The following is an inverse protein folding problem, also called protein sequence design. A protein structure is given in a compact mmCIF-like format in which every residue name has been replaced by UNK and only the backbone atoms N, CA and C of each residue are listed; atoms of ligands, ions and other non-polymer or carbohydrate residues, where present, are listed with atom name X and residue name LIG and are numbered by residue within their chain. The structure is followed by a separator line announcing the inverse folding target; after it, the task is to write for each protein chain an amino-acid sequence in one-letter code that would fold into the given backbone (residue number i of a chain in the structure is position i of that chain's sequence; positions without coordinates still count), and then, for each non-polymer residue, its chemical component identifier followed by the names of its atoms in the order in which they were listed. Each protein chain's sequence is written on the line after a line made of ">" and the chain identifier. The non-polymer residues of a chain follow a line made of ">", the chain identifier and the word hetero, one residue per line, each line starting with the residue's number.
data_IF_287327498787
#
_entry.id   IF_287327498787
#
_cell.length_a   1.000
_cell.length_b   1.000
_cell.length_c   1.000
_cell.angle_alpha   90.00
_cell.angle_beta   90.00
_cell.angle_gamma   90.00
#
_symmetry.space_group_name_H-M   'P 1'
#
loop_
_entity.id
_entity.type
_entity.pdbx_description
1 polymer ?
#
# COMPACT_ATOMS: atom_id res chain seq x y z
N UNK A 1 -4.45 58.08 -45.69
CA UNK A 1 -5.01 56.48 -45.77
C UNK A 1 -3.89 55.87 -44.73
N UNK A 2 -4.63 55.33 -43.10
CA UNK A 2 -4.15 54.09 -42.49
C UNK A 2 -2.70 54.61 -41.98
N UNK A 3 -2.20 54.19 -40.48
CA UNK A 3 -3.32 54.10 -39.04
C UNK A 3 -2.16 54.00 -38.40
N UNK A 4 -1.91 54.41 -37.26
CA UNK A 4 -1.38 53.75 -35.91
C UNK A 4 -1.64 52.84 -35.17
N UNK A 5 -0.21 52.58 -34.80
CA UNK A 5 -0.14 51.42 -33.64
C UNK A 5 1.46 51.35 -33.04
N UNK A 6 1.41 52.00 -32.43
CA UNK A 6 2.69 51.57 -30.86
C UNK A 6 2.55 51.01 -29.97
N UNK A 7 3.35 50.16 -30.26
CA UNK A 7 3.37 48.87 -29.03
C UNK A 7 4.63 49.46 -27.97
N UNK A 8 4.07 49.84 -26.70
CA UNK A 8 4.83 50.33 -25.38
C UNK A 8 4.17 49.56 -24.51
N UNK A 9 5.48 49.02 -23.12
CA UNK A 9 5.41 48.37 -22.26
C UNK A 9 4.42 48.40 -21.47
N UNK A 10 4.40 47.22 -20.33
CA UNK A 10 3.78 47.30 -19.42
C UNK A 10 4.01 45.68 -18.46
N UNK A 11 4.25 46.23 -16.78
CA UNK A 11 4.65 45.23 -15.87
C UNK A 11 4.36 44.23 -15.53
N UNK A 12 4.70 43.40 -15.33
CA UNK A 12 4.18 42.30 -14.31
C UNK A 12 3.92 42.65 -12.84
N UNK A 13 2.87 43.14 -12.50
CA UNK A 13 2.72 43.20 -11.02
C UNK A 13 1.36 42.44 -10.66
N UNK A 14 1.56 41.77 -9.28
CA UNK A 14 1.16 40.73 -8.47
C UNK A 14 -0.02 41.02 -8.69
N UNK A 15 -1.15 39.89 -8.22
CA UNK A 15 -2.47 40.42 -8.50
C UNK A 15 -2.65 39.75 -7.38
N UNK A 16 -3.33 39.77 -5.94
CA UNK A 16 -3.79 39.09 -4.17
C UNK A 16 -4.67 38.38 -4.35
N UNK A 17 -4.36 37.08 -3.76
CA UNK A 17 -5.36 36.34 -3.42
C UNK A 17 -7.07 36.67 -3.01
N UNK A 18 -7.92 36.47 -3.23
CA UNK A 18 -9.63 37.03 -2.93
C UNK A 18 -10.70 38.08 -3.59
N UNK A 19 -11.23 36.60 -4.12
CA UNK A 19 -12.14 37.10 -4.87
C UNK A 19 -13.42 36.15 -5.03
N UNK A 20 -14.71 36.36 -3.95
CA UNK A 20 -15.92 35.52 -4.33
C UNK A 20 -16.68 36.12 -5.62
N UNK A 21 -16.78 35.40 -6.61
CA UNK A 21 -17.68 35.58 -7.66
C UNK A 21 -19.05 36.40 -7.28
N UNK A 22 -19.94 37.11 -7.01
CA UNK A 22 -20.99 37.94 -6.85
C UNK A 22 -21.49 37.96 -8.19
N UNK A 23 -22.73 37.46 -8.14
CA UNK A 23 -23.83 37.99 -9.14
C UNK A 23 -23.80 37.80 -10.73
N UNK A 24 -24.28 36.48 -10.78
CA UNK A 24 -25.07 36.20 -12.34
C UNK A 24 -26.65 36.32 -12.32
N UNK A 25 -27.38 36.94 -12.81
CA UNK A 25 -29.05 36.40 -12.97
C UNK A 25 -29.78 35.37 -12.77
N UNK A 26 -30.62 35.19 -12.21
CA UNK A 26 -31.51 33.76 -11.35
C UNK A 26 -32.21 32.85 -12.64
N UNK A 27 -30.80 32.54 -13.13
CA UNK A 27 -31.42 31.34 -14.34
C UNK A 27 -30.89 30.32 -13.82
N UNK A 28 -32.27 29.22 -13.86
CA UNK A 28 -31.48 27.92 -13.96
C UNK A 28 -30.68 26.97 -13.10
N UNK A 29 -30.40 26.61 -12.02
CA UNK A 29 -29.70 26.02 -10.93
C UNK A 29 -28.35 25.28 -11.83
N UNK A 30 -27.15 26.32 -12.06
CA UNK A 30 -25.90 25.90 -12.43
C UNK A 30 -25.80 24.77 -11.57
N UNK A 31 -25.07 23.57 -11.61
CA UNK A 31 -23.72 22.72 -11.06
C UNK A 31 -23.00 23.82 -10.17
N UNK A 32 -23.01 23.84 -9.41
CA UNK A 32 -21.98 24.11 -8.27
C UNK A 32 -20.91 23.15 -8.17
N UNK A 33 -20.01 23.33 -8.33
CA UNK A 33 -18.64 22.34 -7.85
C UNK A 33 -18.82 21.70 -6.26
N UNK A 34 -18.46 20.27 -5.58
CA UNK A 34 -19.23 20.51 -4.59
C UNK A 34 -17.73 21.21 -3.83
N UNK A 35 -17.41 21.80 -2.81
CA UNK A 35 -16.28 22.32 -2.33
C UNK A 35 -15.26 21.05 -2.37
N UNK A 36 -13.93 21.86 -2.00
CA UNK A 36 -12.44 21.09 -2.12
C UNK A 36 -11.55 21.57 -1.03
N UNK A 37 -12.05 21.71 0.09
CA UNK A 37 -11.14 22.15 0.87
C UNK A 37 -9.40 21.66 0.86
N UNK A 38 -9.68 19.99 0.62
CA UNK A 38 -8.77 19.29 0.74
C UNK A 38 -8.19 19.08 -0.56
N UNK A 39 -7.59 17.57 -0.63
CA UNK A 39 -7.30 17.09 -2.01
C UNK A 39 -8.33 16.64 -2.53
N UNK A 40 -9.43 15.97 -2.03
CA UNK A 40 -10.62 15.56 -3.06
C UNK A 40 -11.69 16.26 -2.46
N UNK A 41 -12.78 16.57 -3.72
CA UNK A 41 -14.39 17.03 -3.56
C UNK A 41 -15.03 16.51 -2.12
N UNK A 42 -15.65 17.25 -1.30
CA UNK A 42 -16.64 16.47 -0.46
C UNK A 42 -18.29 16.28 -1.24
N UNK A 43 -18.15 15.28 -2.36
CA UNK A 43 -18.95 14.74 -2.84
C UNK A 43 -18.52 13.21 -3.05
N UNK A 44 -19.31 12.58 -3.18
CA UNK A 44 -19.06 11.01 -3.89
C UNK A 44 -18.21 10.59 -5.38
N UNK A 45 -17.37 10.11 -5.06
CA UNK A 45 -15.53 10.70 -5.56
C UNK A 45 -15.88 9.26 -6.76
N UNK A 46 -15.36 10.18 -7.87
CA UNK A 46 -15.10 9.64 -8.98
C UNK A 46 -13.69 8.53 -9.16
N UNK A 47 -13.08 7.30 -10.07
CA UNK A 47 -12.21 7.04 -9.94
C UNK A 47 -11.19 8.24 -9.89
N UNK A 48 -11.11 9.20 -11.00
CA UNK A 48 -10.32 10.48 -11.42
C UNK A 48 -9.86 10.64 -9.99
N UNK A 49 -11.12 10.87 -9.26
CA UNK A 49 -11.17 11.72 -7.72
C UNK A 49 -10.08 11.10 -7.00
N UNK A 50 -10.49 9.98 -6.66
CA UNK A 50 -9.53 8.83 -5.85
C UNK A 50 -8.25 9.13 -6.19
N UNK A 51 -7.63 8.84 -7.51
CA UNK A 51 -6.25 8.70 -8.24
C UNK A 51 -5.47 10.11 -7.84
N UNK A 52 -6.06 11.03 -8.35
CA UNK A 52 -6.12 12.69 -8.39
C UNK A 52 -5.52 12.86 -7.29
N UNK A 53 -6.59 12.35 -5.90
CA UNK A 53 -6.67 12.47 -4.39
C UNK A 53 -5.74 12.28 -3.95
N UNK A 54 -5.39 10.89 -4.47
CA UNK A 54 -4.12 10.16 -3.71
C UNK A 54 -2.99 10.47 -4.39
N UNK A 55 -2.43 11.20 -5.47
CA UNK A 55 -1.12 11.91 -6.47
C UNK A 55 -1.32 13.29 -5.59
N UNK A 56 -2.55 13.81 -5.15
CA UNK A 56 -2.22 14.96 -4.45
C UNK A 56 -1.84 14.93 -3.01
N UNK A 57 -2.37 14.28 -2.33
CA UNK A 57 -1.60 13.92 -0.84
C UNK A 57 -0.32 13.43 -1.32
N UNK A 58 0.26 12.70 -1.67
CA UNK A 58 1.71 12.62 -2.20
C UNK A 58 2.63 13.33 -2.49
N UNK A 59 1.71 14.04 -3.10
CA UNK A 59 2.55 15.73 -3.41
C UNK A 59 2.73 16.63 -2.33
N UNK A 60 1.76 17.20 -1.78
CA UNK A 60 1.19 17.86 -0.96
C UNK A 60 2.18 17.61 0.37
N UNK A 61 1.55 15.73 0.87
CA UNK A 61 2.11 15.42 2.13
C UNK A 61 3.13 14.40 1.88
N UNK A 62 3.94 14.72 0.49
CA UNK A 62 5.50 13.45 0.69
C UNK A 62 6.28 13.63 1.57
N UNK A 63 6.86 14.48 2.51
CA UNK A 63 7.83 15.12 3.40
C UNK A 63 6.90 13.69 4.73
N UNK A 64 5.86 13.85 4.76
CA UNK A 64 5.23 12.83 5.79
C UNK A 64 5.15 11.84 5.50
N UNK A 65 4.89 11.41 4.35
CA UNK A 65 4.43 9.87 3.95
C UNK A 65 5.89 9.56 3.57
N UNK A 66 6.97 9.64 3.03
CA UNK A 66 7.45 9.28 2.34
C UNK A 66 8.73 9.32 3.53
N UNK A 67 8.99 10.15 4.09
CA UNK A 67 9.83 10.68 4.91
C UNK A 67 9.56 9.71 6.16
N UNK A 68 8.33 9.01 6.42
CA UNK A 68 8.11 8.13 7.25
C UNK A 68 8.33 6.62 7.40
N UNK A 69 7.88 6.57 6.35
CA UNK A 69 8.10 5.05 4.99
C UNK A 69 9.65 4.70 5.16
N UNK A 70 10.49 5.89 4.98
CA UNK A 70 11.80 5.97 4.55
C UNK A 70 12.84 5.51 6.23
N UNK A 71 12.12 6.25 7.25
CA UNK A 71 12.52 6.32 8.68
C UNK A 71 12.16 4.80 8.50
N UNK A 72 10.76 3.95 8.67
CA UNK A 72 10.47 3.18 9.04
C UNK A 72 11.25 1.72 8.32
N UNK A 73 11.18 2.30 6.98
CA UNK A 73 12.05 1.09 6.03
C UNK A 73 13.06 0.58 6.64
N UNK A 74 13.90 1.87 6.33
CA UNK A 74 15.34 2.33 6.76
C UNK A 74 15.58 1.82 7.90
N UNK A 75 15.08 2.33 8.75
CA UNK A 75 15.66 1.35 10.33
C UNK A 75 15.07 0.26 10.14
N UNK A 76 14.41 -0.68 9.93
CA UNK A 76 14.28 -2.22 9.42
C UNK A 76 15.32 -2.52 9.10
N UNK A 77 15.44 -1.76 7.94
CA UNK A 77 16.75 -2.55 7.15
C UNK A 77 18.00 -2.33 8.09
N UNK A 78 18.29 -1.40 8.54
CA UNK A 78 19.23 -1.38 9.22
C UNK A 78 19.69 -1.84 10.36
N UNK A 79 18.13 -2.18 11.12
CA UNK A 79 18.27 -3.21 12.51
C UNK A 79 18.86 -4.78 11.70
N UNK A 80 18.41 -5.00 10.46
CA UNK A 80 18.20 -5.99 10.19
C UNK A 80 19.77 -6.56 9.04
N UNK A 81 20.05 -5.20 8.80
CA UNK A 81 21.90 -5.36 8.79
C UNK A 81 22.86 -5.66 9.92
N UNK A 82 22.39 -4.97 10.85
CA UNK A 82 23.19 -5.16 12.69
C UNK A 82 22.93 -6.52 12.94
N UNK A 83 21.53 -7.08 12.45
CA UNK A 83 21.16 -8.53 13.17
C UNK A 83 22.01 -9.56 12.34
N UNK A 84 22.02 -9.47 11.06
CA UNK A 84 22.72 -10.29 10.25
C UNK A 84 24.47 -10.33 10.13
N UNK A 85 24.68 -9.14 10.52
CA UNK A 85 26.55 -8.97 10.90
C UNK A 85 26.94 -9.75 12.45
N UNK A 86 25.85 -9.50 13.27
CA UNK A 86 25.97 -10.07 14.40
C UNK A 86 25.92 -11.74 14.46
N UNK A 87 24.77 -12.19 14.14
CA UNK A 87 24.71 -13.39 14.01
C UNK A 87 25.67 -14.29 12.58
N UNK A 88 26.17 -13.64 11.10
CA UNK A 88 27.44 -14.14 10.85
C UNK A 88 28.58 -14.27 11.99
N UNK A 89 28.86 -12.75 13.03
CA UNK A 89 29.77 -13.12 14.00
C UNK A 89 29.83 -14.54 14.93
N UNK A 90 28.80 -14.62 15.06
CA UNK A 90 28.57 -15.59 16.00
C UNK A 90 28.16 -17.09 15.71
N UNK A 91 28.19 -17.20 14.27
CA UNK A 91 28.04 -18.54 13.58
C UNK A 91 28.45 -18.70 12.57
N UNK A 92 29.45 -17.91 12.36
CA UNK A 92 30.09 -17.65 10.91
C UNK A 92 31.21 -18.97 10.88
N UNK A 93 32.03 -19.58 11.91
CA UNK A 93 32.94 -20.40 11.50
C UNK A 93 32.01 -22.19 11.24
N UNK A 94 30.62 -21.89 11.63
CA UNK A 94 30.11 -22.79 11.26
C UNK A 94 29.26 -22.92 10.15
N UNK A 95 29.43 -21.71 9.50
CA UNK A 95 28.68 -21.33 8.13
C UNK A 95 30.12 -22.33 6.92
N UNK A 96 30.96 -21.62 7.43
CA UNK A 96 32.31 -21.77 6.64
C UNK A 96 32.47 -23.68 6.39
N UNK A 97 32.74 -23.79 7.44
CA UNK A 97 32.73 -25.29 7.85
C UNK A 97 31.75 -26.29 6.92
N UNK A 98 30.11 -25.69 7.33
CA UNK A 98 29.42 -26.16 6.09
C UNK A 98 29.13 -26.04 4.88
N UNK A 99 29.93 -25.11 4.33
CA UNK A 99 29.78 -24.21 2.97
C UNK A 99 31.09 -24.94 2.16
N UNK A 100 32.06 -25.69 3.07
CA UNK A 100 33.24 -26.22 2.55
C UNK A 100 33.19 -28.22 2.43
N UNK A 101 31.81 -28.14 2.89
CA UNK A 101 31.81 -29.59 2.83
C UNK A 101 31.93 -30.15 1.49
N UNK A 102 33.01 -31.41 1.07
CA UNK A 102 32.69 -32.02 0.18
C UNK A 102 31.12 -33.18 0.14
N UNK A 103 31.51 -33.63 -0.98
CA UNK A 103 29.97 -34.31 -1.86
C UNK A 103 29.40 -35.40 -0.95
N UNK A 104 30.74 -36.00 -0.35
CA UNK A 104 30.55 -37.33 0.81
C UNK A 104 30.77 -36.73 2.22
N UNK A 105 30.53 -35.37 2.19
CA UNK A 105 30.92 -35.39 3.80
C UNK A 105 29.24 -34.56 4.80
N UNK A 106 29.32 -35.48 5.63
CA UNK A 106 27.92 -35.37 6.49
C UNK A 106 28.22 -33.68 7.55
N UNK A 107 27.75 -32.60 7.59
CA UNK A 107 27.62 -31.14 8.22
C UNK A 107 27.76 -32.23 9.79
N UNK A 108 28.61 -31.53 10.57
CA UNK A 108 28.49 -31.65 12.12
C UNK A 108 27.00 -31.04 12.53
N UNK A 109 26.38 -31.95 13.25
CA UNK A 109 25.05 -31.54 14.12
C UNK A 109 25.21 -30.59 14.81
N UNK A 110 26.36 -30.06 15.30
CA UNK A 110 26.02 -28.80 16.37
C UNK A 110 26.13 -27.68 15.11
N UNK A 111 26.99 -27.52 13.77
CA UNK A 111 26.87 -26.78 13.40
C UNK A 111 25.76 -26.12 12.50
N UNK A 112 24.94 -27.69 12.33
CA UNK A 112 23.72 -27.21 11.01
C UNK A 112 22.73 -26.89 12.16
N UNK A 113 22.55 -26.89 13.76
CA UNK A 113 21.58 -26.59 14.69
C UNK A 113 21.94 -25.06 15.29
N UNK A 114 23.32 -24.64 15.23
CA UNK A 114 23.61 -23.01 14.96
C UNK A 114 23.00 -22.29 13.74
N UNK A 115 23.63 -23.18 12.96
CA UNK A 115 22.54 -22.34 11.76
C UNK A 115 21.22 -22.18 11.84
N UNK A 116 20.59 -23.54 11.79
CA UNK A 116 19.25 -23.11 12.02
C UNK A 116 18.30 -22.37 13.56
N UNK A 117 19.45 -22.01 14.33
CA UNK A 117 18.81 -21.23 15.18
C UNK A 117 19.04 -19.90 15.19
N UNK A 118 20.00 -19.38 14.72
CA UNK A 118 20.28 -17.71 14.02
C UNK A 118 19.13 -17.89 12.64
N UNK A 119 19.12 -19.11 11.92
CA UNK A 119 18.04 -18.22 11.20
C UNK A 119 16.96 -18.33 11.54
N UNK A 120 16.61 -18.73 12.46
CA UNK A 120 15.08 -18.76 12.85
C UNK A 120 14.53 -17.69 13.66
N UNK A 121 16.04 -17.21 14.72
CA UNK A 121 15.84 -16.36 15.36
C UNK A 121 16.12 -14.85 14.44
N UNK A 122 17.27 -14.82 12.90
CA UNK A 122 16.75 -13.86 12.45
C UNK A 122 15.24 -13.85 11.39
N UNK A 123 14.69 -15.10 10.96
CA UNK A 123 13.55 -15.15 10.65
C UNK A 123 12.37 -14.34 11.12
N UNK A 124 12.44 -14.86 12.25
CA UNK A 124 10.93 -14.61 13.98
C UNK A 124 11.52 -12.35 14.10
N UNK A 125 12.98 -12.26 13.60
CA UNK A 125 13.38 -11.19 13.89
C UNK A 125 12.54 -9.82 12.48
N UNK A 126 13.16 -10.73 11.66
CA UNK A 126 12.50 -9.94 10.13
C UNK A 126 10.97 -10.02 10.41
N UNK A 127 10.29 -10.83 10.33
CA UNK A 127 9.09 -11.01 10.76
C UNK A 127 8.14 -10.04 11.71
N UNK A 128 8.59 -9.78 12.70
CA UNK A 128 7.90 -8.97 13.81
C UNK A 128 8.64 -7.64 13.37
N UNK A 129 9.92 -7.68 13.05
CA UNK A 129 10.19 -5.97 12.65
C UNK A 129 9.48 -5.59 11.28
N UNK A 130 9.09 -6.56 9.78
CA UNK A 130 8.00 -6.07 8.86
C UNK A 130 6.72 -5.73 9.44
N UNK A 131 6.07 -6.86 10.67
CA UNK A 131 4.75 -6.80 11.04
C UNK A 131 4.54 -5.36 11.49
N UNK A 132 5.64 -5.22 12.44
CA UNK A 132 5.46 -4.05 13.20
C UNK A 132 5.69 -2.37 12.31
N UNK A 133 6.44 -1.84 11.13
CA UNK A 133 6.95 -1.12 10.13
C UNK A 133 5.40 -1.26 9.27
N UNK A 134 4.61 -2.23 9.06
CA UNK A 134 3.55 -2.55 7.92
C UNK A 134 2.36 -2.04 8.81
N UNK A 135 2.50 -2.55 9.87
CA UNK A 135 1.24 -1.73 10.97
C UNK A 135 1.19 -0.30 11.49
N UNK A 136 2.46 0.50 11.59
CA UNK A 136 2.59 1.50 11.89
C UNK A 136 2.28 2.28 10.04
N UNK A 137 2.70 1.81 9.40
CA UNK A 137 2.29 2.72 7.66
C UNK A 137 0.80 2.31 7.71
N UNK A 138 0.30 0.96 7.95
CA UNK A 138 -1.35 1.26 7.94
C UNK A 138 -2.31 1.70 9.29
N UNK A 139 -1.10 2.13 10.26
CA UNK A 139 -1.73 3.49 10.68
C UNK A 139 -1.64 5.03 10.48
N UNK A 140 -0.32 5.20 10.05
CA UNK A 140 0.47 6.53 9.70
C UNK A 140 -0.24 7.33 8.49
N UNK A 141 -0.75 6.23 7.54
CA UNK A 141 -1.33 7.20 6.15
C UNK A 141 -2.28 7.69 6.17
N UNK A 142 -3.42 6.38 6.68
CA UNK A 142 -5.02 6.99 6.62
C UNK A 142 -5.07 8.44 7.88
N UNK A 143 -4.07 8.50 8.81
CA UNK A 143 -4.05 9.40 9.69
C UNK A 143 -3.54 10.68 9.39
N UNK A 144 -2.54 11.03 8.17
CA UNK A 144 -2.48 11.64 7.22
C UNK A 144 -3.55 12.16 5.98
N UNK A 145 -4.23 11.25 5.63
CA UNK A 145 -5.41 11.74 5.12
C UNK A 145 -6.56 12.17 5.51
N UNK A 146 -6.87 12.02 7.09
CA UNK A 146 -7.14 12.78 7.73
C UNK A 146 -7.90 14.34 7.41
N UNK A 147 -6.24 14.96 7.90
CA UNK A 147 -5.78 15.97 7.65
C UNK A 147 -5.39 16.44 5.96
N UNK A 148 -5.03 15.49 5.12
CA UNK A 148 -5.53 15.96 3.80
C UNK A 148 -6.39 16.24 3.47
N UNK A 149 -7.83 15.10 3.82
CA UNK A 149 -9.56 15.51 3.12
C UNK A 149 -9.69 16.90 3.54
N UNK A 150 -9.51 17.53 4.63
CA UNK A 150 -9.55 18.70 5.36
C UNK A 150 -8.71 20.35 5.04
N UNK A 151 -7.68 19.56 4.41
CA UNK A 151 -6.71 20.64 3.80
C UNK A 151 -5.64 21.34 5.09
N UNK A 152 -5.91 20.86 6.18
CA UNK A 152 -4.54 20.75 7.34
C UNK A 152 -3.28 20.36 6.74
N UNK A 153 -2.47 21.80 7.38
CA UNK A 153 -1.25 21.06 7.50
C UNK A 153 -1.00 19.79 8.55
N UNK A 154 -0.03 18.47 8.50
CA UNK A 154 -0.02 17.88 9.47
C UNK A 154 1.28 17.90 9.71
N UNK A 155 2.22 17.59 11.03
CA UNK A 155 3.53 17.38 11.09
C UNK A 155 3.34 16.09 11.32
N UNK A 156 4.84 15.52 11.00
CA UNK A 156 5.65 14.26 11.20
C UNK A 156 5.64 13.67 12.28
N UNK A 157 5.96 14.99 13.31
CA UNK A 157 5.68 13.92 15.18
C UNK A 157 4.11 13.62 15.61
N UNK A 158 3.30 14.43 14.56
CA UNK A 158 1.70 14.65 15.56
C UNK A 158 1.22 12.94 14.67
N UNK A 159 1.58 12.86 12.95
CA UNK A 159 1.41 11.48 12.28
C UNK A 159 1.93 10.19 13.02
N UNK A 160 3.01 10.20 13.43
CA UNK A 160 4.15 9.34 14.51
C UNK A 160 3.40 9.41 15.71
N UNK A 161 3.01 9.82 16.68
CA UNK A 161 1.97 9.93 18.11
C UNK A 161 0.78 9.24 17.08
N UNK A 162 0.10 9.65 16.15
CA UNK A 162 -1.00 8.65 15.84
C UNK A 162 -0.81 7.50 15.69
N UNK A 163 -0.49 7.42 14.71
CA UNK A 163 0.48 6.09 13.91
C UNK A 163 0.43 4.86 15.28
N UNK A 164 1.38 5.30 16.42
CA UNK A 164 1.83 4.70 17.48
C UNK A 164 0.71 4.26 18.31
N UNK A 165 -0.28 5.41 18.43
CA UNK A 165 -1.28 5.45 19.37
C UNK A 165 -2.40 3.81 18.95
N UNK A 166 -2.49 4.06 17.37
CA UNK A 166 -3.23 3.32 16.80
C UNK A 166 -2.76 1.76 16.56
N UNK A 167 -1.15 1.82 16.83
CA UNK A 167 -0.36 0.61 16.41
C UNK A 167 -1.36 -0.58 17.05
N UNK A 168 -1.70 -0.94 18.11
CA UNK A 168 -2.19 -2.39 18.84
C UNK A 168 -3.30 -2.59 18.47
N UNK A 169 -4.07 -1.84 17.77
CA UNK A 169 -5.42 -2.01 17.34
C UNK A 169 -5.68 -2.17 15.83
N UNK A 170 -4.55 -1.53 15.14
CA UNK A 170 -4.33 -2.02 13.75
C UNK A 170 -3.44 -3.10 13.38
N UNK A 171 -2.64 -3.67 14.20
CA UNK A 171 -2.10 -4.78 14.36
C UNK A 171 -3.20 -5.91 14.88
N UNK A 172 -4.05 -5.91 15.81
CA UNK A 172 -5.20 -6.36 15.99
C UNK A 172 -6.06 -6.97 14.52
N UNK A 173 -5.95 -5.58 14.02
CA UNK A 173 -6.98 -5.79 12.93
C UNK A 173 -5.99 -6.95 11.96
N UNK A 174 -4.76 -6.69 11.46
CA UNK A 174 -4.38 -7.26 10.65
C UNK A 174 -3.93 -8.65 10.92
N UNK A 175 -3.91 -8.95 12.23
CA UNK A 175 -3.93 -10.52 12.61
C UNK A 175 -4.93 -10.87 12.55
N UNK A 176 -6.39 -10.61 12.75
CA UNK A 176 -7.64 -11.15 13.00
C UNK A 176 -8.03 -11.21 10.92
N UNK A 177 -7.72 -10.21 10.27
CA UNK A 177 -7.41 -10.00 8.44
C UNK A 177 -6.12 -11.97 8.17
N UNK A 178 -4.86 -11.92 8.84
CA UNK A 178 -4.59 -13.12 8.39
C UNK A 178 -5.24 -14.17 8.87
N UNK A 179 -5.50 -14.38 10.32
CA UNK A 179 -6.32 -15.03 10.78
C UNK A 179 -7.53 -15.82 9.67
N UNK A 180 -7.88 -14.85 9.57
CA UNK A 180 -9.78 -15.21 8.78
C UNK A 180 -8.99 -15.36 7.26
N UNK A 181 -8.26 -15.03 6.13
CA UNK A 181 -7.37 -15.21 4.87
C UNK A 181 -6.83 -16.72 5.23
N UNK A 182 -5.97 -17.56 6.69
CA UNK A 182 -5.31 -18.09 6.86
C UNK A 182 -6.09 -19.90 6.18
N UNK A 183 -8.09 -19.88 6.57
CA UNK A 183 -8.36 -20.38 6.13
C UNK A 183 -8.37 -21.03 4.81
N UNK A 184 -8.55 -20.27 4.08
CA UNK A 184 -9.12 -20.41 2.36
C UNK A 184 -7.55 -20.44 2.14
N UNK A 185 -6.34 -19.63 2.59
CA UNK A 185 -4.85 -19.90 2.27
C UNK A 185 -4.67 -21.48 2.57
N UNK A 186 -5.08 -21.84 3.44
CA UNK A 186 -4.56 -23.26 4.02
C UNK A 186 -5.47 -24.14 3.30
N UNK A 187 -6.11 -23.99 3.06
CA UNK A 187 -6.71 -24.91 2.29
C UNK A 187 -6.31 -25.05 0.82
N UNK A 188 -6.24 -23.79 0.20
CA UNK A 188 -5.86 -23.58 -1.80
C UNK A 188 -4.32 -24.21 -1.43
N UNK A 189 -3.36 -23.95 -0.46
CA UNK A 189 -1.95 -24.73 -0.13
C UNK A 189 -2.10 -26.25 -0.01
N UNK A 190 -3.04 -26.85 1.11
CA UNK A 190 -3.13 -28.02 0.94
C UNK A 190 -3.66 -28.91 -0.50
N UNK A 191 -4.78 -28.26 -1.12
CA UNK A 191 -5.10 -28.60 -2.54
C UNK A 191 -4.22 -28.52 -3.57
N UNK A 192 -3.26 -27.45 -3.42
CA UNK A 192 -1.69 -27.44 -4.41
C UNK A 192 -0.95 -28.07 -3.98
N UNK A 193 -0.32 -28.50 -2.94
CA UNK A 193 0.27 -29.53 -2.04
C UNK A 193 0.31 -31.32 -2.57
N UNK A 194 -1.30 -31.10 -2.30
CA UNK A 194 -2.04 -32.43 -3.13
C UNK A 194 -2.06 -32.86 -4.65
N UNK A 195 -2.46 -31.60 -5.63
CA UNK A 195 -2.16 -31.97 -6.64
C UNK A 195 -0.39 -32.26 -6.93
N UNK A 196 0.88 -31.39 -6.57
CA UNK A 196 2.00 -31.86 -6.34
C UNK A 196 2.29 -33.59 -6.52
N UNK A 197 1.86 -34.03 -5.07
CA UNK A 197 2.19 -35.16 -4.71
C UNK A 197 1.32 -36.21 -5.77
N UNK A 198 0.14 -36.00 -5.90
CA UNK A 198 -0.15 -36.62 -6.91
C UNK A 198 0.49 -37.08 -8.31
N UNK A 199 0.91 -35.58 -8.68
CA UNK A 199 1.69 -35.52 -10.44
C UNK A 199 3.23 -36.27 -9.79
N UNK A 200 3.93 -36.64 -8.44
CA UNK A 200 5.12 -36.90 -8.45
C UNK A 200 4.92 -38.73 -8.12
N UNK A 201 3.45 -38.62 -7.54
CA UNK A 201 3.09 -40.09 -7.24
C UNK A 201 2.99 -40.96 -8.65
N UNK A 202 4.12 -42.30 -8.61
CA UNK A 202 4.17 -43.32 -9.59
C UNK A 202 2.92 -44.19 -9.70
N UNK A 203 1.63 -43.52 -8.85
CA UNK A 203 0.39 -44.33 -8.53
C UNK A 203 -0.27 -43.92 -10.36
N UNK A 204 0.17 -44.70 -11.03
CA UNK A 204 -0.70 -44.89 -12.39
C UNK A 204 -2.08 -45.76 -12.18
N UNK A 205 -3.02 -45.10 -12.17
CA UNK A 205 -4.53 -44.75 -11.68
C UNK A 205 -5.03 -43.83 -11.38
N UNK A 206 -6.54 -44.26 -11.22
CA UNK A 206 -7.64 -43.34 -10.51
C UNK A 206 -7.46 -42.38 -9.73
N UNK A 207 -6.31 -42.87 -8.91
CA UNK A 207 -6.22 -42.38 -7.64
C UNK A 207 -5.63 -40.84 -7.70
N UNK A 208 -4.20 -40.41 -8.43
CA UNK A 208 -3.33 -39.38 -9.27
C UNK A 208 -4.63 -38.46 -9.55
N UNK A 209 -5.18 -39.32 -10.84
CA UNK A 209 -6.99 -38.31 -11.35
C UNK A 209 -7.67 -37.87 -10.36
N UNK A 210 -8.07 -38.23 -9.47
CA UNK A 210 -8.79 -37.76 -8.17
C UNK A 210 -8.21 -36.84 -7.52
N UNK A 211 -7.36 -36.90 -7.14
CA UNK A 211 -6.22 -36.26 -6.29
C UNK A 211 -5.96 -34.66 -6.70
N UNK A 212 -5.65 -34.96 -7.81
CA UNK A 212 -5.52 -33.51 -9.33
C UNK A 212 -6.95 -32.88 -9.69
N UNK A 213 -8.07 -33.42 -9.05
CA UNK A 213 -9.22 -32.98 -9.75
C UNK A 213 -10.23 -32.35 -8.32
N UNK A 214 -9.20 -32.76 -7.26
CA UNK A 214 -9.94 -31.98 -5.84
C UNK A 214 -8.86 -31.10 -5.40
N UNK A 215 -7.74 -31.45 -6.16
CA UNK A 215 -7.23 -29.95 -5.75
C UNK A 215 -6.97 -28.63 -6.47
N UNK A 216 -7.72 -28.89 -8.27
CA UNK A 216 -8.23 -28.05 -8.87
C UNK A 216 -9.43 -27.73 -8.17
N UNK A 217 -10.18 -28.32 -8.20
CA UNK A 217 -11.46 -27.85 -7.06
C UNK A 217 -11.16 -26.98 -6.25
N UNK A 218 -10.60 -27.66 -5.19
CA UNK A 218 -10.11 -27.03 -4.01
C UNK A 218 -9.36 -25.12 -4.46
N UNK A 219 -8.47 -25.12 -5.32
CA UNK A 219 -7.97 -23.99 -5.84
C UNK A 219 -9.27 -23.35 -6.49
N UNK A 220 -9.95 -23.29 -7.42
CA UNK A 220 -11.03 -22.78 -7.87
C UNK A 220 -12.23 -22.20 -6.89
N UNK A 221 -12.36 -23.22 -5.78
CA UNK A 221 -13.46 -22.71 -4.52
C UNK A 221 -12.66 -21.47 -3.73
N UNK A 222 -11.52 -21.89 -3.64
CA UNK A 222 -11.04 -21.38 -2.07
C UNK A 222 -10.49 -19.55 -2.76
N UNK A 223 -9.82 -19.45 -4.30
CA UNK A 223 -9.52 -18.20 -5.00
C UNK A 223 -10.32 -17.05 -4.93
N UNK A 224 -11.76 -17.10 -5.59
CA UNK A 224 -12.37 -16.81 -5.07
C UNK A 224 -12.97 -16.22 -3.56
N UNK A 225 -13.09 -17.27 -2.78
CA UNK A 225 -13.52 -16.94 -1.35
C UNK A 225 -12.71 -15.79 -1.01
N UNK A 226 -11.41 -15.93 -1.45
CA UNK A 226 -10.05 -15.71 -0.31
C UNK A 226 -10.11 -14.00 -1.40
N UNK A 227 -10.42 -13.27 -2.24
CA UNK A 227 -10.54 -12.25 -3.14
C UNK A 227 -11.65 -11.62 -2.10
N UNK A 228 -13.21 -12.65 -2.20
CA UNK A 228 -14.10 -11.87 -1.51
C UNK A 228 -13.78 -11.29 -0.40
N UNK A 229 -13.10 -11.86 0.56
CA UNK A 229 -12.90 -11.60 1.94
C UNK A 229 -11.69 -10.17 2.12
N UNK A 230 -11.01 -10.35 0.85
CA UNK A 230 -9.95 -9.50 0.63
C UNK A 230 -10.38 -8.10 0.28
N UNK A 231 -11.31 -7.97 -0.55
CA UNK A 231 -12.11 -6.96 -0.86
C UNK A 231 -13.24 -6.71 0.41
N UNK A 232 -13.57 -7.66 1.21
CA UNK A 232 -14.65 -6.79 2.57
C UNK A 232 -13.87 -6.78 3.41
N UNK A 233 -12.66 -7.07 3.88
CA UNK A 233 -11.90 -6.89 5.16
C UNK A 233 -10.78 -5.29 4.54
N UNK A 234 -10.75 -4.96 3.27
CA UNK A 234 -9.63 -4.14 2.79
C UNK A 234 -9.79 -2.30 3.52
N UNK A 235 -10.79 -2.12 3.86
CA UNK A 235 -11.21 -0.74 4.62
C UNK A 235 -11.16 -0.97 5.89
N UNK A 236 -10.64 -1.82 6.55
CA UNK A 236 -10.31 -1.99 8.01
C UNK A 236 -9.60 -1.70 8.70
N UNK A 237 -8.34 -1.35 7.96
CA UNK A 237 -6.91 -0.59 8.99
C UNK A 237 -7.20 0.89 8.93
N UNK A 238 -8.09 1.13 7.72
CA UNK A 238 -8.09 2.64 7.87
C UNK A 238 -9.29 3.19 8.48
N UNK A 239 -10.83 2.04 9.03
CA UNK A 239 -11.46 2.33 9.72
C UNK A 239 -10.96 2.26 11.75
N UNK A 240 -9.76 1.72 11.74
CA UNK A 240 -9.64 1.96 12.83
C UNK A 240 -9.01 3.25 13.39
N UNK A 241 -8.88 3.50 12.33
CA UNK A 241 -7.54 4.98 12.80
C UNK A 241 -8.55 6.33 12.48
N UNK A 242 -9.60 6.06 11.43
CA UNK A 242 -10.50 6.73 11.58
C UNK A 242 -11.69 7.33 12.70
N UNK A 243 -11.99 5.69 13.17
CA UNK A 243 -13.26 5.73 14.23
C UNK A 243 -12.50 5.21 15.18
N UNK A 244 -10.84 5.00 15.50
CA UNK A 244 -10.60 4.70 16.86
C UNK A 244 -11.32 3.36 17.47
N UNK A 245 -11.68 2.67 17.07
CA UNK A 245 -12.06 1.32 17.53
C UNK A 245 -11.40 0.55 17.23
N UNK A 246 -12.22 -0.96 17.81
CA UNK A 246 -11.70 -2.10 18.30
C UNK A 246 -11.14 -2.89 16.69
N UNK A 247 -10.20 -3.80 16.70
CA UNK A 247 -10.00 -4.51 15.03
C UNK A 247 -11.89 -5.30 14.59
N UNK A 248 -12.28 -5.92 15.57
CA UNK A 248 -13.72 -6.65 15.39
C UNK A 248 -14.40 -6.03 14.57
N UNK A 249 -14.75 -4.74 15.40
CA UNK A 249 -15.64 -3.77 14.93
C UNK A 249 -15.19 -3.08 13.68
N UNK A 250 -13.67 -2.87 13.73
CA UNK A 250 -13.77 -2.39 12.29
C UNK A 250 -13.56 -3.21 11.33
N UNK A 251 -13.45 -4.50 11.11
CA UNK A 251 -13.35 -5.71 9.93
C UNK A 251 -15.07 -6.01 9.49
N UNK A 252 -15.87 -5.84 11.32
CA UNK A 252 -17.35 -5.77 10.57
C UNK A 252 -18.22 -4.50 10.13
N UNK A 253 -17.75 -3.71 10.38
CA UNK A 253 -17.68 -2.26 9.83
C UNK A 253 -17.55 -2.40 7.96
N UNK A 254 -16.03 -2.65 7.81
CA UNK A 254 -15.65 -2.84 6.70
C UNK A 254 -16.84 -3.89 5.81
N UNK A 255 -16.56 -5.14 5.96
CA UNK A 255 -17.42 -5.95 5.41
C UNK A 255 -19.12 -4.98 5.23
N UNK A 256 -19.70 -4.20 6.03
CA UNK A 256 -20.64 -3.52 6.01
C UNK A 256 -20.60 -2.64 5.07
N UNK A 257 -19.90 -1.53 4.75
CA UNK A 257 -19.24 -0.45 4.14
C UNK A 257 -19.20 -1.08 2.42
N UNK A 258 -18.20 -2.24 2.44
CA UNK A 258 -18.10 -2.53 1.06
C UNK A 258 -19.59 -3.74 0.58
N UNK A 259 -19.80 -4.72 1.10
CA UNK A 259 -21.54 -4.97 0.96
C UNK A 259 -21.93 -4.36 -0.40
N UNK A 260 -22.60 -3.15 -0.32
CA UNK A 260 -23.25 -2.63 -1.50
C UNK A 260 -22.61 -2.32 -2.71
N UNK A 261 -21.23 -2.01 -2.44
CA UNK A 261 -20.26 -1.81 -4.04
C UNK A 261 -19.34 -2.64 -3.76
N UNK A 262 -19.45 -3.80 -3.66
CA UNK A 262 -18.29 -4.67 -3.60
C UNK A 262 -17.19 -4.68 -5.07
N UNK A 263 -18.28 -4.52 -6.30
CA UNK A 263 -17.20 -4.76 -8.05
C UNK A 263 -16.59 -3.67 -8.10
N UNK A 264 -16.98 -2.27 -7.72
CA UNK A 264 -16.32 -0.86 -7.59
C UNK A 264 -15.21 -1.02 -6.78
N UNK A 265 -15.55 -1.46 -5.38
CA UNK A 265 -14.02 -1.96 -4.42
C UNK A 265 -13.00 -2.39 -5.19
N UNK A 266 -13.79 -4.14 -5.58
CA UNK A 266 -12.26 -4.72 -6.02
C UNK A 266 -12.09 -4.32 -7.23
N UNK A 267 -12.55 -3.77 -8.22
CA UNK A 267 -12.23 -3.21 -8.96
C UNK A 267 -10.98 -2.06 -9.51
N UNK A 268 -11.85 -1.24 -7.96
CA UNK A 268 -10.14 0.21 -7.73
C UNK A 268 -9.22 -0.64 -7.22
N UNK A 269 -9.24 -1.73 -6.29
CA UNK A 269 -8.00 -1.38 -5.19
C UNK A 269 -7.22 -3.33 -6.52
N UNK A 270 -7.50 -3.98 -7.22
CA UNK A 270 -6.74 -4.64 -7.90
C UNK A 270 -6.13 -3.70 -9.20
N UNK A 271 -6.88 -2.28 -9.78
CA UNK A 271 -6.08 -1.28 -10.49
C UNK A 271 -4.82 -0.80 -9.73
N UNK A 272 -5.31 -0.12 -8.51
CA UNK A 272 -4.10 0.43 -7.53
C UNK A 272 -2.92 -0.81 -7.42
N UNK A 273 -3.51 -1.77 -6.61
CA UNK A 273 -2.44 -2.87 -6.69
C UNK A 273 -1.58 -3.30 -7.69
N UNK A 274 -2.23 -3.33 -9.29
CA UNK A 274 -1.44 -3.08 -10.62
C UNK A 274 -0.64 -1.90 -10.91
N UNK A 275 -1.07 -0.89 -10.60
CA UNK A 275 -0.33 0.65 -10.52
C UNK A 275 0.52 0.87 -9.71
N UNK A 276 0.92 -0.01 -8.57
CA UNK A 276 1.77 -0.25 -7.75
C UNK A 276 2.69 -1.04 -7.71
N UNK A 277 2.38 -2.38 -8.27
CA UNK A 277 3.09 -3.11 -8.86
C UNK A 277 4.02 -2.98 -9.79
N UNK A 278 3.48 -2.33 -10.87
CA UNK A 278 3.87 -1.66 -12.21
C UNK A 278 5.36 -0.56 -11.52
N UNK A 279 4.34 0.44 -10.70
CA UNK A 279 5.64 1.46 -10.55
C UNK A 279 6.91 1.05 -9.51
N UNK A 280 6.73 -0.15 -8.75
CA UNK A 280 8.18 -0.83 -7.90
C UNK A 280 8.68 -1.56 -8.84
N UNK A 281 8.10 -2.37 -9.49
CA UNK A 281 9.08 -2.41 -11.09
C UNK A 281 10.03 -1.83 -11.94
N UNK A 282 8.92 -0.72 -12.01
CA UNK A 282 10.28 0.39 -12.79
C UNK A 282 11.15 0.94 -11.95
N UNK A 283 10.54 0.73 -10.45
CA UNK A 283 11.51 1.69 -9.25
C UNK A 283 12.87 0.82 -9.13
N UNK A 284 12.87 -0.60 -9.45
CA UNK A 284 13.96 -1.49 -9.41
C UNK A 284 14.76 -1.76 -10.22
N UNK A 285 14.02 -1.26 -11.61
CA UNK A 285 15.05 -1.30 -13.01
C UNK A 285 16.07 -0.75 -12.73
N UNK A 286 16.50 0.28 -12.40
CA UNK A 286 17.92 1.26 -12.03
C UNK A 286 18.63 0.76 -11.15
N UNK A 287 17.82 -0.04 -10.12
CA UNK A 287 18.92 -0.79 -9.24
C UNK A 287 19.45 -2.20 -9.54
N UNK A 288 18.42 -2.97 -10.09
CA UNK A 288 19.29 -3.86 -11.00
C UNK A 288 20.34 -3.80 -12.10
N UNK A 289 20.56 -2.79 -12.44
CA UNK A 289 21.27 -2.26 -13.23
C UNK A 289 22.60 -1.79 -12.86
N UNK A 290 22.17 -1.06 -11.83
CA UNK A 290 23.36 -0.32 -10.84
C UNK A 290 24.04 -1.80 -10.34
N UNK A 291 23.56 -2.79 -9.70
CA UNK A 291 23.69 -3.54 -8.75
C UNK A 291 24.40 -4.27 -9.93
N UNK A 292 24.33 -4.41 -11.15
CA UNK A 292 25.29 -5.44 -12.75
C UNK A 292 26.77 -4.82 -12.97
N UNK A 293 26.26 -3.57 -12.72
CA UNK A 293 27.40 -2.76 -13.54
C UNK A 293 29.07 -3.00 -12.66
N UNK A 294 28.80 -3.33 -11.48
CA UNK A 294 29.76 -3.98 -10.30
C UNK A 294 30.74 -5.44 -10.76
N UNK A 295 29.31 -6.14 -11.29
CA UNK A 295 30.00 -7.64 -11.81
C UNK A 295 30.57 -7.61 -13.16
N UNK A 296 29.59 -6.25 -14.35
CA UNK A 296 30.28 -6.53 -15.51
C UNK A 296 31.73 -5.76 -15.45
N UNK A 297 31.86 -4.60 -14.62
CA UNK A 297 33.23 -4.07 -14.70
C UNK A 297 34.26 -4.66 -14.00
N UNK A 298 34.07 -5.57 -12.74
CA UNK A 298 35.07 -6.60 -12.25
C UNK A 298 35.08 -7.30 -13.47
N UNK A 299 34.32 -8.19 -13.84
CA UNK A 299 34.44 -9.17 -14.93
C UNK A 299 35.52 -8.47 -15.73
N UNK A 300 35.63 -7.35 -16.25
CA UNK A 300 36.80 -6.86 -17.43
C UNK A 300 38.00 -6.31 -16.76
N UNK A 301 38.13 -6.80 -15.48
CA UNK A 301 39.52 -6.36 -14.85
C UNK A 301 40.22 -7.33 -13.91
N UNK A 302 39.22 -8.37 -14.01
CA UNK A 302 40.18 -9.47 -13.32
C UNK A 302 41.17 -10.37 -14.44
N UNK A 303 42.26 -10.46 -13.37
CA UNK A 303 43.20 -11.15 -13.58
C UNK A 303 42.69 -12.95 -13.35
N UNK A 304 42.82 -13.56 -14.16
CA UNK A 304 42.52 -14.70 -14.24
C UNK A 304 42.00 -15.94 -13.30
N UNK A 305 42.61 -15.14 -11.59
CA UNK A 305 42.46 -15.69 -10.42
C UNK A 305 41.98 -14.52 -9.47
N UNK A 306 40.51 -13.77 -9.61
CA UNK A 306 39.60 -13.43 -8.51
C UNK A 306 39.91 -13.44 -7.45
N UNK A 307 40.53 -12.39 -6.53
CA UNK A 307 41.09 -12.43 -5.03
C UNK A 307 39.13 -12.93 -3.99
N UNK A 308 38.99 -13.81 -3.48
CA UNK A 308 37.61 -13.78 -2.31
C UNK A 308 37.28 -12.31 -2.34
N UNK A 309 37.96 -11.62 -1.61
CA UNK A 309 38.03 -10.28 -0.96
C UNK A 309 37.14 -9.39 -2.32
N UNK A 310 37.82 -9.54 -3.60
CA UNK A 310 37.07 -8.64 -5.11
C UNK A 310 35.51 -9.35 -5.49
N UNK A 311 35.39 -10.80 -5.75
CA UNK A 311 34.27 -11.19 -5.22
C UNK A 311 33.37 -10.45 -4.68
N UNK A 312 33.71 -10.93 -3.42
CA UNK A 312 33.01 -10.09 -2.15
C UNK A 312 32.61 -8.67 -2.05
N UNK A 313 33.30 -8.14 -2.35
CA UNK A 313 33.27 -6.63 -2.58
C UNK A 313 31.88 -5.95 -3.78
N UNK A 314 32.43 -7.04 -4.86
CA UNK A 314 31.54 -7.01 -5.80
C UNK A 314 29.74 -7.24 -5.54
N UNK A 315 29.71 -8.59 -4.74
CA UNK A 315 28.79 -9.16 -4.99
C UNK A 315 27.68 -8.61 -3.39
N UNK A 316 28.71 -7.65 -2.61
CA UNK A 316 28.51 -6.66 -1.60
C UNK A 316 27.72 -5.48 -2.21
N UNK A 317 27.88 -4.96 -3.24
CA UNK A 317 27.51 -3.85 -4.08
C UNK A 317 26.63 -3.98 -5.28
N UNK A 318 26.55 -4.95 -5.33
CA UNK A 318 24.90 -5.86 -6.18
C UNK A 318 24.08 -5.59 -5.39
N UNK A 319 24.04 -6.26 -3.61
CA UNK A 319 22.94 -6.31 -2.78
C UNK A 319 22.97 -5.31 -2.17
N UNK A 320 23.58 -4.05 -1.70
CA UNK A 320 23.28 -2.50 -1.58
C UNK A 320 22.38 -2.23 -2.60
N UNK A 321 22.77 -1.98 -4.00
CA UNK A 321 22.00 -1.76 -4.79
C UNK A 321 20.18 -2.08 -4.75
N UNK A 322 20.22 -3.62 -4.82
CA UNK A 322 19.12 -4.38 -4.65
C UNK A 322 18.69 -4.46 -3.67
N UNK A 323 18.76 -3.81 -2.49
CA UNK A 323 18.57 -3.75 -1.19
C UNK A 323 17.99 -2.35 -1.29
N UNK A 324 18.70 -0.99 -2.07
CA UNK A 324 18.01 0.19 -2.20
C UNK A 324 17.19 0.46 -3.20
N UNK A 325 17.14 -0.58 -4.05
CA UNK A 325 15.91 -0.80 -5.16
C UNK A 325 14.46 -1.00 -4.34
N UNK A 326 15.24 -1.91 -3.79
CA UNK A 326 13.48 -2.68 -2.72
C UNK A 326 13.35 -2.02 -1.67
N UNK A 327 13.76 -1.05 -1.04
CA UNK A 327 12.76 -0.38 0.18
C UNK A 327 12.80 0.99 -0.68
N UNK A 328 13.01 1.53 -1.92
CA UNK A 328 12.36 2.33 -2.40
C UNK A 328 11.08 1.62 -3.45
N UNK A 329 10.84 0.74 -3.84
CA UNK A 329 9.93 0.25 -4.22
C UNK A 329 8.71 0.09 -3.13
N UNK A 330 9.18 -0.34 -2.24
CA UNK A 330 8.68 -0.92 -1.33
C UNK A 330 7.58 0.34 -0.96
N UNK A 331 8.53 1.51 -0.50
CA UNK A 331 8.03 2.52 0.35
C UNK A 331 6.45 2.80 -0.75
N UNK A 332 6.68 3.34 -2.06
CA UNK A 332 6.03 3.33 -3.26
C UNK A 332 4.77 2.42 -3.11
N UNK A 333 5.03 1.29 -3.24
CA UNK A 333 4.07 0.11 -3.03
C UNK A 333 3.33 -0.21 -2.41
N UNK A 334 3.59 0.04 -1.05
CA UNK A 334 2.69 0.48 0.41
C UNK A 334 2.21 1.47 0.42
N UNK A 335 2.35 2.89 0.06
CA UNK A 335 1.85 4.09 0.75
C UNK A 335 0.71 4.62 -0.28
N UNK A 336 0.73 4.19 -1.67
CA UNK A 336 0.04 4.27 -2.65
C UNK A 336 -1.32 4.00 -2.50
N UNK A 337 -1.44 2.27 -1.96
CA UNK A 337 -2.99 1.36 -2.38
C UNK A 337 -3.06 2.14 -0.45
N UNK A 338 -2.55 2.23 0.57
CA UNK A 338 -2.68 2.50 1.52
C UNK A 338 -3.53 3.85 1.28
N UNK A 339 -3.31 4.96 0.81
CA UNK A 339 -3.80 6.23 0.30
C UNK A 339 -5.06 5.97 -0.15
N UNK A 340 -5.32 5.38 -1.35
CA UNK A 340 -6.33 5.13 -2.14
C UNK A 340 -7.46 4.53 -1.11
N UNK A 341 -6.89 3.12 -0.29
CA UNK A 341 -7.67 2.69 0.38
C UNK A 341 -8.52 3.56 1.19
N UNK A 342 -7.41 4.75 2.15
CA UNK A 342 -7.78 5.36 3.14
C UNK A 342 -9.29 6.33 2.25
N UNK A 343 -9.24 7.04 0.93
CA UNK A 343 -9.57 7.49 0.30
C UNK A 343 -11.46 7.18 -0.09
N UNK A 344 -10.87 5.33 -0.36
CA UNK A 344 -12.08 5.00 -0.55
C UNK A 344 -13.06 4.67 0.25
N UNK A 345 -12.80 4.29 2.06
CA UNK A 345 -13.03 4.36 3.11
C UNK A 345 -14.24 5.89 2.93
N UNK A 346 -13.46 6.77 3.06
CA UNK A 346 -14.07 8.24 3.06
C UNK A 346 -15.46 8.43 2.15
N UNK A 347 -14.96 7.71 0.76
CA UNK A 347 -16.25 8.18 -0.57
C UNK A 347 -17.41 7.27 0.08
N UNK A 348 -16.62 5.75 0.70
CA UNK A 348 -17.95 4.95 1.11
C UNK A 348 -18.91 5.77 2.36
N UNK A 349 -18.19 5.89 3.41
CA UNK A 349 -18.85 7.11 4.04
C UNK A 349 -19.88 8.34 3.42
N UNK A 350 -19.36 9.24 2.77
CA UNK A 350 -19.91 9.75 1.98
C UNK A 350 -21.08 9.22 0.83
N UNK A 351 -21.05 8.55 0.80
CA UNK A 351 -22.46 7.72 -0.13
C UNK A 351 -23.56 7.35 0.92
N UNK A 352 -22.80 6.51 1.92
CA UNK A 352 -23.69 5.92 2.40
C UNK A 352 -24.04 6.19 3.84
N UNK A 353 -23.33 7.84 4.41
CA UNK A 353 -23.84 8.19 5.58
C UNK A 353 -23.69 9.40 5.71
N UNK A 354 -23.61 10.05 4.51
CA UNK A 354 -23.98 11.46 4.14
C UNK A 354 -22.87 12.41 4.97
N UNK A 355 -21.60 11.90 4.96
CA UNK A 355 -20.39 12.29 5.53
C UNK A 355 -19.83 13.73 5.11
N UNK A 356 -20.22 14.21 3.63
CA UNK A 356 -20.42 15.46 2.82
C UNK A 356 -20.24 16.82 3.76
N UNK A 357 -21.16 16.94 4.37
CA UNK A 357 -21.62 18.37 5.09
C UNK A 357 -21.18 17.93 6.41
N UNK A 358 -20.36 17.21 7.03
CA UNK A 358 -19.90 17.67 8.17
C UNK A 358 -18.35 17.34 8.31
N UNK A 359 -17.95 16.72 6.77
CA UNK A 359 -16.38 17.70 6.21
C UNK A 359 -16.80 18.68 6.12
N UNK A 360 -17.76 19.60 5.31
CA UNK A 360 -17.11 21.09 5.02
C UNK A 360 -17.59 21.49 6.15
N UNK A 361 -18.54 21.32 6.96
CA UNK A 361 -18.34 22.21 8.54
C UNK A 361 -16.88 21.79 9.36
N UNK A 362 -16.49 20.77 9.20
CA UNK A 362 -15.18 20.74 10.00
C UNK A 362 -14.16 21.50 8.68
N UNK A 363 -14.39 21.67 8.01
CA UNK A 363 -13.21 22.26 7.15
C UNK A 363 -13.65 24.07 6.85
N UNK A 364 -14.57 24.35 7.66
CA UNK A 364 -14.71 25.59 8.03
C UNK A 364 -15.49 26.31 6.72
N UNK A 365 -15.59 25.80 5.59
CA UNK A 365 -16.54 25.76 4.25
C UNK A 365 -18.11 26.73 4.84
N UNK A 366 -18.07 27.74 4.36
CA UNK A 366 -19.31 28.20 4.49
C UNK A 366 -20.21 27.96 4.29
N UNK A 367 -21.73 27.55 4.69
CA UNK A 367 -22.63 27.29 4.40
C UNK A 367 -23.19 27.50 3.03
N UNK A 368 -23.02 26.62 1.65
CA UNK A 368 -23.80 27.36 0.29
C UNK A 368 -24.78 27.22 0.80
N UNK A 369 -25.75 28.27 0.96
CA UNK A 369 -27.68 28.46 1.51
C UNK A 369 -27.92 28.23 0.21
N UNK A 370 -28.01 26.56 -0.35
CA UNK A 370 -29.31 26.69 -1.40
C UNK A 370 -29.73 24.95 -1.50
N UNK A 371 -30.71 24.77 -1.48
CA UNK A 371 -31.21 23.43 -1.64
C UNK A 371 -30.89 23.04 -2.68
N UNK A 372 -30.78 21.58 -2.15
CA UNK A 372 -30.28 20.19 -3.23
C UNK A 372 -31.35 20.09 -4.01
N UNK A 373 -31.35 20.06 -5.24
CA UNK A 373 -32.13 19.53 -6.20
C UNK A 373 -32.43 18.25 -5.78
N UNK A 374 -34.05 17.89 -5.84
CA UNK A 374 -34.00 16.23 -5.12
C UNK A 374 -33.69 15.57 -6.44
N UNK A 375 -33.10 14.49 -6.39
CA UNK A 375 -32.46 13.27 -7.29
C UNK A 375 -33.27 12.92 -8.83
N UNK A 376 -34.90 13.53 -8.61
CA UNK A 376 -35.53 13.31 -9.34
C UNK A 376 -36.54 14.16 -9.64
N UNK A 377 -36.84 14.72 -10.93
CA UNK A 377 -37.82 15.86 -10.78
C UNK A 377 -38.96 15.03 -10.53
N UNK A 378 -40.21 16.40 -10.16
CA UNK A 378 -41.80 15.20 -9.89
C UNK A 378 -41.81 15.11 -11.30
N UNK A 379 -42.65 13.92 -10.83
CA UNK A 379 -43.46 13.48 -12.47
C UNK A 379 -44.23 14.67 -12.90
N UNK A 380 -43.95 14.86 -14.44
CA UNK A 380 -45.31 15.96 -14.75
C UNK A 380 -46.58 15.50 -14.30
N UNK A 381 -47.09 16.06 -14.37
CA UNK A 381 -48.83 15.74 -14.50
C UNK A 381 -49.31 15.68 -12.83
N UNK A 382 -49.38 17.09 -12.19
CA UNK A 382 -50.66 17.37 -10.92
C UNK A 382 -51.03 18.62 -11.56
N UNK A 383 -51.80 18.62 -12.59
CA UNK A 383 -52.22 19.99 -13.09
C UNK A 383 -53.25 20.35 -12.05
N UNK A 384 -53.42 21.65 -11.29
CA UNK A 384 -54.41 22.42 -11.03
C UNK A 384 -55.90 22.05 -11.69
N UNK A 385 -56.39 21.09 -10.52
CA UNK A 385 -58.17 21.81 -10.31
C UNK A 385 -58.33 21.95 -9.06
#
# INVERSE_FOLDING_TARGET
>A
MAQDAGWGGGAYTGAPHGGVPYGGPPGWGGWVPPPKPGVIPLAPLGLGDLLGGAFTTMGRYGKQLFGLAAALYGGALALMGLAVATAYGAVGDSLERVVSLGYDEEPATGDLSALLIAGVVLGLLAFVTMLAVTGLMYAAVPAVVQEAVLGRAVTIATVWRRARAALMPVMGTLFLTILIAFVPMALLMAGFVGVIAASFSTASGAGGAVVLTIGILGAVATGPLAVWLWVKLSLAPAIVVFERCGPVTALRRSSRLVSGDWWRVFGVLLLVYVMAAVAGYFIQLPFVFLGLFPSMLGSASLDDDPTLAAILAMTAGYFVAMMLGQLASQIVSTTFPQLVTALLYVDRRIRTEDLGPVLAEAAGVPRQGGPYPPPYPPPYGAGQW
#
